data_IF_707318150116
#
_entry.id   IF_707318150116
#
_cell.length_a   1.000
_cell.length_b   1.000
_cell.length_c   1.000
_cell.angle_alpha   90.00
_cell.angle_beta   90.00
_cell.angle_gamma   90.00
#
_symmetry.space_group_name_H-M   'P 1'
#
loop_
_entity.id
_entity.type
_entity.pdbx_description
1 polymer ?
#
# COMPACT_ATOMS: atom_id res chain seq x y z
N UNK A 1 -16.03 -19.48 -0.09
CA UNK A 1 -15.60 -18.39 -1.02
C UNK A 1 -16.53 -18.49 -2.27
N UNK A 2 -16.99 -17.81 -3.23
CA UNK A 2 -17.42 -17.43 -4.40
C UNK A 2 -16.54 -16.63 -4.81
N UNK A 3 -15.73 -17.28 -6.44
CA UNK A 3 -14.94 -16.16 -7.30
C UNK A 3 -16.42 -15.66 -8.00
N UNK A 4 -15.92 -14.80 -8.39
CA UNK A 4 -16.97 -13.46 -9.43
C UNK A 4 -15.69 -12.99 -10.33
N UNK A 5 -16.12 -12.74 -11.44
CA UNK A 5 -15.52 -11.68 -12.78
C UNK A 5 -15.96 -10.97 -13.25
N UNK A 6 -17.26 -11.32 -12.83
CA UNK A 6 -18.28 -9.91 -13.44
C UNK A 6 -19.21 -8.98 -12.89
N UNK A 7 -19.00 -7.68 -12.73
CA UNK A 7 -19.34 -6.18 -12.20
C UNK A 7 -20.82 -6.86 -11.77
N UNK A 8 -21.60 -7.34 -12.53
CA UNK A 8 -23.09 -7.22 -12.53
C UNK A 8 -23.55 -8.43 -11.49
N UNK A 9 -22.37 -9.55 -11.84
CA UNK A 9 -22.75 -10.52 -11.26
C UNK A 9 -21.89 -10.16 -9.49
N UNK A 10 -21.17 -9.92 -9.27
CA UNK A 10 -20.73 -9.10 -7.74
C UNK A 10 -21.45 -8.56 -7.01
N UNK A 11 -21.99 -7.30 -7.90
CA UNK A 11 -23.42 -6.60 -7.44
C UNK A 11 -24.28 -7.12 -6.60
N UNK A 12 -25.15 -8.23 -7.78
CA UNK A 12 -25.97 -9.56 -7.63
C UNK A 12 -25.77 -10.28 -6.95
N UNK A 13 -24.31 -10.44 -5.66
CA UNK A 13 -24.28 -11.31 -5.24
C UNK A 13 -24.06 -10.37 -3.45
N UNK A 14 -23.75 -9.69 -3.50
CA UNK A 14 -23.51 -8.38 -2.36
C UNK A 14 -24.92 -7.94 -2.10
N UNK A 15 -26.21 -7.85 -2.59
CA UNK A 15 -27.66 -7.63 -2.55
C UNK A 15 -28.47 -7.86 -1.37
N UNK A 16 -28.43 -9.00 -1.67
CA UNK A 16 -28.92 -9.80 -0.62
C UNK A 16 -28.31 -9.06 1.22
N UNK A 17 -26.84 -9.12 1.01
CA UNK A 17 -25.98 -9.02 2.34
C UNK A 17 -26.34 -7.71 2.42
N UNK A 18 -26.57 -6.56 1.87
CA UNK A 18 -26.69 -5.16 1.79
C UNK A 18 -28.01 -5.17 2.35
N UNK A 19 -29.55 -5.68 1.90
CA UNK A 19 -30.39 -6.05 2.40
C UNK A 19 -30.82 -6.36 3.35
N UNK A 20 -29.87 -7.21 4.17
CA UNK A 20 -29.97 -7.48 5.90
C UNK A 20 -29.04 -6.40 6.73
N UNK A 21 -28.72 -5.17 5.84
CA UNK A 21 -27.70 -4.98 7.04
C UNK A 21 -26.63 -5.29 7.13
N UNK A 22 -26.02 -6.11 6.62
CA UNK A 22 -24.38 -6.73 6.51
C UNK A 22 -23.61 -5.71 6.74
N UNK A 23 -22.53 -5.65 7.19
CA UNK A 23 -21.06 -4.97 6.90
C UNK A 23 -20.20 -5.45 6.13
N UNK A 24 -19.82 -5.03 4.99
CA UNK A 24 -18.77 -5.34 3.72
C UNK A 24 -17.37 -4.94 4.17
N UNK A 25 -16.50 -5.86 4.56
CA UNK A 25 -15.30 -5.04 4.08
C UNK A 25 -14.35 -5.76 2.95
N UNK A 26 -14.16 -4.56 2.26
CA UNK A 26 -13.23 -4.77 0.53
C UNK A 26 -11.64 -4.94 1.26
N UNK A 27 -10.82 -6.07 0.71
CA UNK A 27 -9.51 -6.12 0.72
C UNK A 27 -8.85 -6.27 -0.70
N UNK A 28 -8.58 -4.73 -1.55
CA UNK A 28 -8.05 -4.51 -3.27
C UNK A 28 -6.92 -4.99 -2.82
N UNK A 29 -6.70 -5.69 -3.80
CA UNK A 29 -5.27 -6.36 -4.07
C UNK A 29 -4.63 -6.89 -5.93
N UNK A 30 -3.59 -6.77 -6.07
CA UNK A 30 -2.95 -6.98 -7.57
C UNK A 30 -2.96 -8.80 -7.35
N UNK A 31 -3.16 -9.80 -6.47
CA UNK A 31 -3.08 -11.27 -6.77
C UNK A 31 -1.43 -11.58 -6.07
N UNK A 32 -0.81 -12.24 -6.29
CA UNK A 32 0.06 -12.89 -5.88
C UNK A 32 0.59 -13.18 -4.47
N UNK A 33 -0.57 -13.57 -3.56
CA UNK A 33 -0.65 -12.92 -2.11
C UNK A 33 0.28 -13.53 -1.36
N UNK A 34 0.34 -12.73 -0.24
CA UNK A 34 1.45 -12.96 1.39
C UNK A 34 0.95 -13.06 2.21
N UNK A 35 1.72 -12.95 3.18
CA UNK A 35 1.16 -12.72 4.53
C UNK A 35 0.84 -11.52 4.74
N UNK A 36 1.17 -10.03 4.60
CA UNK A 36 0.89 -9.18 4.31
C UNK A 36 -0.86 -8.76 4.41
N UNK A 37 -0.92 -9.79 3.04
CA UNK A 37 -2.13 -9.27 2.46
C UNK A 37 -3.41 -9.94 3.36
N UNK A 38 -2.97 -11.52 3.65
CA UNK A 38 -3.65 -12.06 4.66
C UNK A 38 -3.87 -11.64 5.89
N UNK A 39 -2.84 -10.47 6.34
CA UNK A 39 -3.14 -10.20 7.70
C UNK A 39 -4.12 -8.73 7.32
N UNK A 40 -4.61 -8.13 5.92
CA UNK A 40 -5.32 -7.17 5.70
C UNK A 40 -6.60 -8.26 5.68
N UNK A 41 -6.84 -9.54 5.15
CA UNK A 41 -8.15 -10.75 5.28
C UNK A 41 -8.71 -11.01 6.52
N UNK A 42 -7.45 -11.21 7.47
CA UNK A 42 -7.92 -11.22 9.04
C UNK A 42 -8.46 -10.22 9.65
N UNK A 43 -7.79 -8.84 9.72
CA UNK A 43 -8.65 -8.00 10.06
C UNK A 43 -10.13 -7.39 9.35
N UNK A 44 -10.16 -7.82 8.31
CA UNK A 44 -11.20 -7.34 7.48
C UNK A 44 -12.12 -8.25 8.13
N UNK A 45 -11.84 -9.76 8.49
CA UNK A 45 -12.85 -10.73 8.77
C UNK A 45 -13.40 -10.45 10.08
N UNK A 46 -12.94 -10.46 11.23
CA UNK A 46 -12.70 -9.70 12.12
C UNK A 46 -13.94 -8.83 12.70
N UNK A 47 -14.01 -7.58 11.48
CA UNK A 47 -14.22 -6.45 11.57
C UNK A 47 -16.18 -6.52 10.83
N UNK A 48 -15.86 -7.45 10.08
CA UNK A 48 -17.28 -7.03 8.97
C UNK A 48 -18.00 -8.52 8.98
N UNK A 49 -19.61 -8.38 8.35
CA UNK A 49 -20.05 -9.83 8.28
C UNK A 49 -19.87 -10.48 6.88
N UNK A 50 -19.68 -9.44 5.91
CA UNK A 50 -19.26 -10.11 4.67
C UNK A 50 -17.69 -9.51 4.07
N UNK A 51 -16.91 -10.67 3.73
CA UNK A 51 -15.62 -9.74 3.49
C UNK A 51 -15.43 -10.17 1.64
N UNK A 52 -14.94 -8.76 1.10
CA UNK A 52 -14.76 -9.33 -0.54
C UNK A 52 -12.85 -8.98 -0.93
N UNK A 53 -12.10 -9.85 -0.92
CA UNK A 53 -10.86 -9.72 -1.85
C UNK A 53 -11.56 -9.67 -3.50
N UNK A 54 -10.45 -8.43 -3.54
CA UNK A 54 -10.44 -8.41 -4.98
C UNK A 54 -8.71 -8.74 -5.74
N UNK A 55 -8.61 -9.28 -7.16
CA UNK A 55 -7.41 -9.34 -7.45
C UNK A 55 -7.71 -8.59 -8.86
N UNK A 56 -6.83 -7.81 -9.14
CA UNK A 56 -6.68 -7.70 -10.10
C UNK A 56 -5.41 -6.24 -10.57
N UNK A 57 -4.69 -6.94 -11.35
CA UNK A 57 -3.42 -6.40 -11.90
C UNK A 57 -3.93 -5.57 -12.93
N UNK A 58 -4.46 -3.81 -12.62
CA UNK A 58 -4.71 -2.75 -12.67
C UNK A 58 -4.05 -2.16 -14.19
N UNK A 59 -3.71 -2.54 -15.10
CA UNK A 59 -3.13 -1.95 -15.91
C UNK A 59 -3.11 -0.21 -15.64
N UNK A 60 -3.45 0.31 -15.78
CA UNK A 60 -3.91 1.75 -15.53
C UNK A 60 -2.77 2.52 -14.68
N UNK A 61 -2.16 2.16 -13.64
CA UNK A 61 -1.11 2.12 -12.27
C UNK A 61 0.10 1.66 -12.53
N UNK A 62 0.33 0.86 -14.06
CA UNK A 62 1.87 0.58 -14.43
C UNK A 62 2.38 1.72 -15.67
N UNK A 63 3.51 2.25 -15.84
CA UNK A 63 4.16 2.76 -16.73
C UNK A 63 4.92 1.80 -17.59
N UNK A 64 5.07 2.60 -18.76
CA UNK A 64 5.22 1.62 -20.11
C UNK A 64 6.56 0.75 -19.93
N UNK A 65 7.44 1.22 -18.80
CA UNK A 65 8.77 0.52 -18.87
C UNK A 65 8.66 -0.40 -17.42
N UNK A 66 7.06 -0.42 -16.88
CA UNK A 66 6.92 -1.30 -15.52
C UNK A 66 6.42 -2.33 -15.81
N UNK A 67 6.66 -3.29 -14.69
CA UNK A 67 6.49 -5.01 -15.07
C UNK A 67 5.31 -5.31 -15.16
N UNK A 68 3.94 -4.67 -15.69
CA UNK A 68 2.61 -5.26 -16.04
C UNK A 68 2.97 -6.80 -16.29
N UNK A 69 4.06 -6.94 -17.79
CA UNK A 69 3.97 -8.06 -18.04
C UNK A 69 4.13 -9.07 -17.64
N UNK A 70 5.17 -8.82 -16.63
CA UNK A 70 6.43 -9.57 -15.55
C UNK A 70 5.43 -10.36 -14.18
N UNK A 71 4.54 -9.15 -14.12
CA UNK A 71 3.39 -9.11 -12.52
C UNK A 71 3.41 -10.58 -12.46
N UNK A 72 3.82 -11.06 -11.18
CA UNK A 72 3.55 -12.70 -10.76
C UNK A 72 1.90 -13.16 -10.66
N UNK A 73 1.72 -14.08 -11.54
CA UNK A 73 -0.15 -14.57 -11.11
C UNK A 73 -0.15 -15.88 -10.86
N UNK A 74 -0.87 -16.16 -9.65
CA UNK A 74 -1.01 -17.95 -9.30
C UNK A 74 -2.33 -17.68 -8.95
N UNK A 75 -3.31 -17.28 -9.40
CA UNK A 75 -4.91 -17.36 -8.93
C UNK A 75 -5.17 -18.37 -8.23
N UNK A 76 -4.88 -19.78 -8.05
CA UNK A 76 -5.35 -20.93 -7.51
C UNK A 76 -4.51 -20.97 -6.39
N UNK A 77 -3.03 -20.32 -6.31
CA UNK A 77 -2.82 -20.43 -4.39
C UNK A 77 -3.35 -19.39 -4.37
N UNK A 78 -3.31 -17.85 -4.81
CA UNK A 78 -4.46 -17.17 -4.00
C UNK A 78 -5.74 -17.41 -3.49
N UNK A 79 -6.71 -18.01 -4.23
CA UNK A 79 -7.89 -18.87 -4.17
C UNK A 79 -7.89 -19.74 -2.95
N UNK A 80 -6.91 -20.44 -2.73
CA UNK A 80 -6.94 -21.38 -1.51
C UNK A 80 -6.62 -20.17 0.00
N UNK A 81 -5.37 -19.31 -0.09
CA UNK A 81 -5.34 -18.90 0.81
C UNK A 81 -6.54 -17.69 1.54
N UNK A 82 -7.10 -17.42 0.26
CA UNK A 82 -8.35 -16.73 0.76
C UNK A 82 -9.44 -16.95 1.00
N UNK A 83 -9.57 -18.75 0.44
CA UNK A 83 -10.57 -19.60 1.13
C UNK A 83 -10.34 -20.20 2.86
N UNK A 84 -8.87 -20.30 2.94
CA UNK A 84 -8.27 -20.53 4.50
C UNK A 84 -8.70 -19.26 5.29
N UNK A 85 -8.15 -17.87 4.79
CA UNK A 85 -8.78 -16.35 5.57
C UNK A 85 -10.36 -16.45 5.13
N UNK A 86 -10.72 -16.84 4.94
CA UNK A 86 -12.73 -17.12 5.53
C UNK A 86 -12.99 -15.88 4.62
N UNK A 87 -12.69 -15.57 3.58
CA UNK A 87 -13.15 -14.74 2.42
C UNK A 87 -14.22 -15.49 1.72
N UNK A 88 -15.61 -14.61 2.14
CA UNK A 88 -16.72 -14.94 1.30
C UNK A 88 -17.06 -14.80 -0.56
N UNK A 89 -16.38 -13.54 -1.47
CA UNK A 89 -16.62 -13.50 -2.39
C UNK A 89 -14.68 -12.94 -2.86
N UNK A 90 -14.49 -13.67 -3.62
CA UNK A 90 -13.35 -12.90 -4.81
C UNK A 90 -13.70 -12.47 -5.72
N UNK A 91 -13.64 -11.02 -5.49
CA UNK A 91 -13.58 -10.58 -7.35
C UNK A 91 -12.41 -10.62 -8.11
N UNK A 92 -12.40 -11.59 -8.87
CA UNK A 92 -11.30 -11.43 -10.00
C UNK A 92 -11.60 -11.25 -11.08
N UNK A 93 -11.87 -10.32 -11.81
CA UNK A 93 -11.87 -9.98 -12.93
C UNK A 93 -11.12 -9.39 -14.10
N UNK A 94 -11.35 -9.93 -15.31
CA UNK A 94 -10.45 -9.57 -16.36
C UNK A 94 -10.37 -8.12 -16.92
N UNK A 95 -9.37 -7.45 -17.75
CA UNK A 95 -9.08 -6.26 -18.11
C UNK A 95 -10.32 -5.58 -18.95
N UNK A 96 -11.21 -6.86 -19.44
CA UNK A 96 -12.29 -6.25 -20.43
C UNK A 96 -13.14 -6.26 -19.78
N UNK A 97 -14.07 -6.87 -18.37
CA UNK A 97 -14.28 -6.87 -17.16
C UNK A 97 -14.44 -5.50 -16.61
N UNK A 98 -13.49 -5.17 -15.81
CA UNK A 98 -12.71 -3.54 -15.31
C UNK A 98 -13.06 -2.28 -16.38
N UNK A 99 -12.71 -2.60 -17.63
CA UNK A 99 -12.70 -1.66 -18.61
C UNK A 99 -12.65 -1.96 -19.84
N UNK A 100 -14.13 -2.00 -20.34
CA UNK A 100 -14.78 -2.92 -21.46
C UNK A 100 -14.37 -1.87 -22.80
N UNK A 101 -14.15 -0.84 -22.14
CA UNK A 101 -13.77 0.55 -23.47
C UNK A 101 -12.75 1.51 -23.08
N UNK A 102 -11.73 1.76 -23.46
CA UNK A 102 -10.83 2.81 -22.87
C UNK A 102 -10.92 3.85 -21.92
N UNK A 103 -11.14 3.74 -20.85
CA UNK A 103 -11.29 5.18 -19.91
C UNK A 103 -11.09 6.14 -19.88
N UNK A 104 -11.63 7.11 -20.50
CA UNK A 104 -12.07 8.13 -20.30
C UNK A 104 -11.98 9.58 -19.35
N UNK A 105 -12.42 8.57 -17.98
CA UNK A 105 -12.65 9.36 -17.03
C UNK A 105 -11.17 9.01 -15.57
N UNK A 106 -10.46 10.01 -15.35
CA UNK A 106 -9.47 9.71 -14.32
C UNK A 106 -9.91 10.47 -13.03
N UNK A 107 -9.34 9.52 -11.76
CA UNK A 107 -9.70 10.70 -10.45
C UNK A 107 -8.07 10.41 -10.29
N UNK A 108 -7.81 12.00 -9.98
CA UNK A 108 -5.88 12.05 -9.28
C UNK A 108 -6.42 13.15 -8.35
N UNK A 109 -4.90 13.26 -7.56
CA UNK A 109 -4.49 14.23 -6.61
C UNK A 109 -3.51 14.57 -6.89
N UNK A 110 -3.47 15.49 -8.10
CA UNK A 110 -2.09 15.54 -8.70
C UNK A 110 -0.81 16.32 -7.51
N UNK A 111 -1.23 16.97 -6.43
CA UNK A 111 -0.05 17.59 -5.14
C UNK A 111 0.37 16.61 -4.64
N UNK A 112 -0.34 15.46 -3.85
CA UNK A 112 -0.13 14.23 -3.70
C UNK A 112 0.67 12.95 -4.26
N UNK A 113 0.14 13.11 -5.58
CA UNK A 113 0.51 12.08 -6.50
C UNK A 113 1.38 11.94 -7.14
N UNK A 114 2.08 13.55 -7.00
CA UNK A 114 3.22 13.99 -8.06
C UNK A 114 4.15 14.02 -7.49
N UNK A 115 4.30 13.60 -5.67
CA UNK A 115 5.86 13.31 -5.07
C UNK A 115 6.58 12.47 -4.87
N UNK A 116 7.62 12.19 -3.89
CA UNK A 116 7.67 10.66 -3.25
C UNK A 116 7.59 9.49 -4.54
N UNK A 117 7.15 8.14 -4.48
CA UNK A 117 6.77 7.36 -5.59
C UNK A 117 6.26 7.75 -7.02
N UNK A 118 5.36 8.86 -6.61
CA UNK A 118 4.68 9.49 -7.89
C UNK A 118 5.65 10.39 -8.60
N UNK A 119 6.73 10.41 -8.08
CA UNK A 119 7.96 11.23 -8.96
C UNK A 119 8.71 10.64 -9.55
N UNK A 120 8.91 9.21 -9.40
CA UNK A 120 9.48 7.41 -9.85
C UNK A 120 8.72 7.13 -10.95
N UNK A 121 7.52 7.24 -10.75
CA UNK A 121 6.15 6.52 -11.15
C UNK A 121 5.49 7.40 -11.61
N UNK A 122 5.40 8.22 -12.66
CA UNK A 122 4.36 9.18 -12.93
C UNK A 122 3.11 8.77 -13.78
N UNK A 123 2.52 9.10 -13.07
CA UNK A 123 0.63 8.52 -13.56
C UNK A 123 0.22 7.43 -12.28
N UNK A 124 0.97 6.68 -11.74
CA UNK A 124 0.83 5.39 -10.89
C UNK A 124 -0.33 5.81 -9.77
N UNK A 125 -0.40 7.02 -9.51
CA UNK A 125 -1.32 7.47 -8.34
C UNK A 125 -3.00 7.77 -9.13
N UNK A 126 -3.10 8.46 -10.30
CA UNK A 126 -3.83 8.76 -10.45
C UNK A 126 -4.84 7.53 -11.39
N UNK A 127 -3.79 6.34 -11.61
CA UNK A 127 -4.27 5.41 -11.94
C UNK A 127 -4.78 3.91 -10.91
N UNK A 128 -4.07 4.43 -9.91
CA UNK A 128 -4.72 3.52 -8.59
C UNK A 128 -5.92 4.51 -8.07
N UNK A 129 -5.99 5.72 -8.27
CA UNK A 129 -7.40 6.46 -7.44
C UNK A 129 -8.61 6.15 -8.17
N UNK A 130 -7.93 6.11 -9.47
CA UNK A 130 -9.13 5.65 -10.61
C UNK A 130 -9.97 4.03 -10.30
N UNK A 131 -9.06 2.96 -10.14
CA UNK A 131 -9.38 1.66 -10.31
C UNK A 131 -9.80 1.67 -9.06
N UNK A 132 -9.23 1.99 -7.84
CA UNK A 132 -10.16 2.31 -5.93
C UNK A 132 -11.46 2.86 -6.05
N UNK A 133 -11.41 3.79 -7.15
CA UNK A 133 -13.07 4.57 -6.55
C UNK A 133 -13.80 3.40 -7.45
N UNK A 134 -13.48 2.95 -9.31
CA UNK A 134 -14.12 2.34 -9.39
C UNK A 134 -14.43 0.81 -8.20
N UNK A 135 -13.43 -0.03 -8.29
CA UNK A 135 -13.61 -0.79 -7.03
C UNK A 135 -14.62 -0.60 -5.52
N UNK A 136 -15.15 0.54 -5.24
CA UNK A 136 -15.59 1.14 -4.07
C UNK A 136 -16.98 1.31 -5.04
N UNK A 137 -16.99 1.60 -6.22
CA UNK A 137 -18.18 1.91 -7.20
C UNK A 137 -19.38 0.62 -7.30
N UNK A 138 -18.04 -0.46 -7.08
CA UNK A 138 -18.89 -1.85 -7.68
C UNK A 138 -19.14 -2.65 -6.28
N UNK A 139 -17.94 -2.06 -5.00
CA UNK A 139 -18.47 -3.70 -4.22
C UNK A 139 -19.01 -2.37 -3.32
N UNK A 140 -19.17 -1.00 -2.99
CA UNK A 140 -19.63 -0.53 -2.00
C UNK A 140 -19.41 -0.53 -0.67
N UNK A 141 -18.11 -0.93 -0.26
CA UNK A 141 -17.77 -1.27 1.13
C UNK A 141 -18.16 -0.54 2.44
N UNK A 142 -17.90 -0.67 3.59
CA UNK A 142 -18.42 0.28 4.68
C UNK A 142 -16.67 -0.22 5.19
N UNK A 143 -15.83 -0.85 4.64
CA UNK A 143 -14.81 -0.89 5.00
C UNK A 143 -13.99 -1.03 3.96
N UNK A 144 -12.73 -0.70 4.04
CA UNK A 144 -11.73 -0.72 2.52
C UNK A 144 -10.19 -1.04 3.87
N UNK A 145 -9.91 -1.72 3.31
CA UNK A 145 -8.28 -2.22 4.23
C UNK A 145 -7.20 -2.39 3.06
N UNK A 146 -6.16 -1.22 3.49
CA UNK A 146 -4.81 -0.98 3.19
C UNK A 146 -3.54 -1.18 3.73
N UNK A 147 -2.69 -1.94 3.43
CA UNK A 147 -1.36 -1.90 4.35
C UNK A 147 -0.90 -0.37 4.11
N UNK A 148 -0.16 -0.46 5.52
CA UNK A 148 0.68 0.69 5.73
C UNK A 148 2.04 0.62 5.35
N UNK A 149 2.45 -0.20 4.52
CA UNK A 149 3.42 -0.54 4.16
C UNK A 149 3.62 0.28 2.44
N UNK A 150 2.67 0.78 1.72
CA UNK A 150 2.34 1.40 0.83
C UNK A 150 1.69 2.81 1.12
N UNK A 151 2.41 3.54 2.36
CA UNK A 151 1.68 4.83 3.28
C UNK A 151 1.64 6.22 2.08
N UNK A 152 2.16 6.57 1.18
CA UNK A 152 1.67 7.08 0.04
C UNK A 152 0.16 6.68 -0.40
N UNK A 153 0.09 5.54 -0.83
CA UNK A 153 -1.12 5.11 -1.30
C UNK A 153 -2.40 5.07 -0.39
N UNK A 154 -2.28 5.34 0.61
CA UNK A 154 -2.51 4.78 2.29
C UNK A 154 -3.23 6.56 2.32
N UNK A 155 -2.33 7.52 2.21
CA UNK A 155 -2.87 8.58 2.44
C UNK A 155 -3.66 9.34 1.07
N UNK A 156 -3.19 9.07 0.20
CA UNK A 156 -4.10 9.59 -1.32
C UNK A 156 -5.28 8.88 -1.37
N UNK A 157 -5.08 7.50 -0.93
CA UNK A 157 -7.01 7.36 -0.97
C UNK A 157 -7.96 7.69 0.53
N UNK A 158 -7.10 7.75 1.31
CA UNK A 158 -7.99 8.62 2.52
C UNK A 158 -8.10 10.16 2.08
N UNK A 159 -7.21 10.54 1.41
CA UNK A 159 -7.37 11.66 1.14
C UNK A 159 -8.63 12.25 -0.11
N UNK A 160 -8.74 10.79 -1.08
CA UNK A 160 -9.74 10.65 -2.29
C UNK A 160 -11.09 10.51 -1.44
N UNK A 161 -11.08 9.68 -0.90
CA UNK A 161 -12.34 9.08 0.18
C UNK A 161 -13.18 10.34 1.03
N UNK A 162 -12.21 11.22 1.40
CA UNK A 162 -12.89 12.59 2.33
C UNK A 162 -13.05 13.68 0.68
N UNK A 163 -12.38 13.70 0.21
CA UNK A 163 -12.93 14.88 -1.07
C UNK A 163 -14.47 14.48 -2.10
N UNK A 164 -14.08 13.29 -2.15
CA UNK A 164 -15.05 12.75 -2.97
C UNK A 164 -16.65 12.38 -1.67
N UNK A 165 -16.34 12.97 -0.63
CA UNK A 165 -17.30 12.16 -0.14
C UNK A 165 -17.94 10.87 0.31
N UNK A 166 -17.01 9.77 -0.07
CA UNK A 166 -17.36 8.27 -0.39
C UNK A 166 -17.74 7.86 0.99
N UNK A 167 -18.70 7.10 1.13
CA UNK A 167 -19.04 6.96 2.37
C UNK A 167 -18.32 5.09 3.11
N UNK A 168 -16.71 5.29 2.55
CA UNK A 168 -15.97 3.98 2.94
C UNK A 168 -15.39 4.35 3.89
N UNK A 169 -15.07 3.76 5.09
CA UNK A 169 -13.93 4.02 6.22
C UNK A 169 -12.51 3.26 5.72
N UNK A 170 -11.61 3.28 5.45
CA UNK A 170 -9.89 3.71 5.11
C UNK A 170 -9.12 2.86 6.49
N UNK A 171 -9.42 1.98 6.48
CA UNK A 171 -8.57 1.27 7.32
C UNK A 171 -6.95 0.59 7.04
N UNK A 172 -6.24 1.53 7.50
CA UNK A 172 -4.61 1.04 7.92
C UNK A 172 -4.43 0.02 8.64
N UNK A 173 -3.37 -1.07 8.15
CA UNK A 173 -2.99 -2.25 8.15
C UNK A 173 -1.39 -2.26 8.44
N UNK A 174 -0.76 -1.90 9.58
CA UNK A 174 0.87 -2.02 9.84
C UNK A 174 1.73 -3.44 9.22
N UNK A 175 2.31 -2.81 8.44
CA UNK A 175 3.61 -3.44 7.92
C UNK A 175 3.84 -4.65 8.03
N UNK A 176 3.56 -6.00 7.93
CA UNK A 176 4.15 -7.26 7.70
C UNK A 176 5.34 -7.49 7.39
N UNK A 177 6.41 -8.44 8.46
CA UNK A 177 7.88 -7.79 7.88
C UNK A 177 8.41 -9.64 7.54
N UNK A 178 9.32 -10.08 7.04
CA UNK A 178 9.70 -11.13 7.23
C UNK A 178 10.81 -10.96 8.66
N UNK A 179 11.57 -12.45 8.35
CA UNK A 179 11.97 -12.41 10.21
C UNK A 179 13.24 -11.25 10.28
N UNK A 180 14.07 -10.98 8.79
CA UNK A 180 14.84 -10.23 9.02
C UNK A 180 14.44 -8.33 9.01
N UNK A 181 13.10 -8.56 9.34
CA UNK A 181 12.80 -6.98 8.99
C UNK A 181 11.92 -6.97 7.55
N UNK A 182 12.30 -7.47 6.31
CA UNK A 182 12.36 -6.67 5.25
C UNK A 182 10.60 -6.54 5.44
N UNK A 183 10.07 -5.88 4.53
CA UNK A 183 8.37 -5.55 4.48
C UNK A 183 8.13 -6.53 3.32
N UNK A 184 7.02 -7.21 3.59
CA UNK A 184 6.47 -8.07 3.05
C UNK A 184 6.21 -7.90 1.78
N UNK A 185 6.52 -8.19 0.30
CA UNK A 185 6.05 -7.55 -1.04
C UNK A 185 6.02 -9.24 -1.99
N UNK A 186 5.06 -8.76 -2.54
CA UNK A 186 5.05 -9.81 -4.13
C UNK A 186 6.47 -9.48 -4.96
N UNK A 187 7.08 -8.32 -4.53
CA UNK A 187 8.16 -8.11 -5.57
C UNK A 187 9.29 -8.28 -5.08
N UNK A 188 9.48 -9.02 -3.78
CA UNK A 188 10.61 -9.50 -3.44
C UNK A 188 11.23 -11.02 -3.82
N UNK A 189 10.34 -11.84 -4.92
CA UNK A 189 10.40 -12.88 -5.47
C UNK A 189 11.28 -12.44 -6.80
N UNK A 190 11.44 -11.21 -6.83
CA UNK A 190 12.50 -10.74 -7.97
C UNK A 190 13.75 -10.61 -7.69
N UNK A 191 14.24 -10.56 -5.98
CA UNK A 191 15.40 -10.24 -5.77
C UNK A 191 16.30 -11.34 -5.74
N UNK A 192 17.40 -11.44 -6.61
CA UNK A 192 18.47 -13.06 -6.52
C UNK A 192 18.84 -12.80 -4.70
N UNK A 193 19.74 -14.15 -4.53
CA UNK A 193 20.13 -14.17 -3.61
C UNK A 193 20.84 -13.07 -2.79
N UNK A 194 21.89 -12.63 -3.83
CA UNK A 194 22.54 -11.69 -3.22
C UNK A 194 21.96 -10.23 -2.76
N UNK A 195 20.70 -9.91 -3.58
CA UNK A 195 20.20 -8.49 -3.57
C UNK A 195 19.06 -8.36 -2.90
N UNK A 196 18.48 -9.68 -2.33
CA UNK A 196 17.74 -10.28 -0.76
C UNK A 196 18.42 -10.41 0.51
N UNK A 197 19.65 -10.77 0.45
CA UNK A 197 20.71 -10.45 1.67
C UNK A 197 20.69 -8.99 2.07
N UNK A 198 21.43 -8.15 0.81
CA UNK A 198 21.63 -6.77 0.54
C UNK A 198 20.18 -5.75 1.59
N UNK A 199 19.06 -6.13 0.18
CA UNK A 199 18.00 -5.55 0.87
C UNK A 199 17.44 -5.61 2.69
N UNK A 200 18.01 -6.09 3.34
CA UNK A 200 17.83 -6.28 4.79
C UNK A 200 18.56 -4.91 5.04
N UNK A 201 19.15 -4.13 4.55
CA UNK A 201 19.78 -2.79 5.11
C UNK A 201 18.55 -1.86 5.03
N UNK A 202 17.35 -2.12 4.16
CA UNK A 202 16.45 -1.54 3.82
C UNK A 202 15.18 -0.96 5.53
N UNK A 203 15.16 -1.88 6.23
CA UNK A 203 14.65 -1.79 7.61
C UNK A 203 15.87 -1.20 8.31
N UNK A 204 16.69 -1.42 8.66
CA UNK A 204 17.81 -1.55 9.19
C UNK A 204 18.51 0.55 8.90
N UNK A 205 17.75 1.02 8.33
CA UNK A 205 17.92 2.17 7.57
C UNK A 205 16.73 2.80 8.09
N UNK A 206 15.69 2.47 8.07
CA UNK A 206 14.75 3.08 9.39
C UNK A 206 14.97 3.03 10.70
N UNK A 207 15.94 1.94 11.62
CA UNK A 207 15.79 2.01 12.85
C UNK A 207 17.65 3.38 13.03
N UNK A 208 18.43 3.44 11.95
CA UNK A 208 18.98 4.66 11.93
C UNK A 208 18.69 5.98 11.75
N UNK A 209 17.32 6.18 11.05
CA UNK A 209 16.45 7.29 11.32
C UNK A 209 15.85 7.41 12.68
N UNK A 210 15.61 6.78 12.97
CA UNK A 210 14.79 6.42 14.66
C UNK A 210 16.43 6.97 15.77
N UNK A 211 17.43 6.23 15.52
CA UNK A 211 18.56 6.60 16.04
C UNK A 211 19.04 8.33 15.80
N UNK A 212 19.14 8.75 14.51
CA UNK A 212 19.36 10.38 14.43
C UNK A 212 18.58 10.88 14.89
N UNK A 213 17.39 10.73 15.13
CA UNK A 213 16.47 11.75 15.67
C UNK A 213 16.51 11.34 17.26
N UNK A 214 16.49 10.16 17.86
CA UNK A 214 16.39 10.35 19.34
C UNK A 214 17.92 10.12 19.98
N UNK A 215 18.78 11.04 19.12
CA UNK A 215 19.63 11.84 19.21
C UNK A 215 20.07 13.12 19.35
N UNK A 216 18.69 13.70 18.48
CA UNK A 216 18.58 15.16 19.04
C UNK A 216 18.42 15.54 17.60
N UNK A 217 19.07 15.08 16.82
CA UNK A 217 19.18 15.71 15.69
C UNK A 217 17.14 16.36 15.08
N UNK A 218 17.58 17.62 14.81
CA UNK A 218 16.51 18.32 14.35
C UNK A 218 15.73 18.88 12.58
N UNK A 219 16.88 18.85 11.78
CA UNK A 219 17.05 18.98 10.93
C UNK A 219 16.44 17.93 10.08
N UNK A 220 15.43 18.02 9.60
CA UNK A 220 15.25 16.83 8.04
C UNK A 220 16.36 16.50 7.20
N UNK A 221 16.46 17.52 6.55
CA UNK A 221 18.05 17.31 5.68
C UNK A 221 18.93 16.46 6.11
N UNK A 222 19.29 16.86 7.22
CA UNK A 222 20.25 15.47 8.04
C UNK A 222 20.19 14.44 8.18
N UNK A 223 18.55 14.27 8.79
CA UNK A 223 18.53 12.60 8.88
C UNK A 223 18.60 12.19 7.26
N UNK A 224 17.82 12.91 6.29
CA UNK A 224 17.90 12.47 4.97
C UNK A 224 18.85 11.88 4.40
N UNK A 225 19.85 12.80 4.54
CA UNK A 225 21.28 12.65 3.92
C UNK A 225 22.05 11.56 5.12
N UNK A 226 21.86 11.46 6.40
CA UNK A 226 22.64 10.08 7.26
C UNK A 226 22.36 8.55 7.04
N UNK A 227 20.63 9.01 6.72
CA UNK A 227 19.77 7.78 6.07
C UNK A 227 20.33 7.48 4.35
N UNK A 228 20.55 7.97 3.92
CA UNK A 228 21.18 8.00 2.51
C UNK A 228 22.46 7.25 2.45
N UNK A 229 23.36 7.94 3.27
CA UNK A 229 24.67 7.47 3.39
C UNK A 229 24.75 6.53 4.03
N UNK A 230 24.12 5.80 4.89
CA UNK A 230 23.67 4.53 5.38
C UNK A 230 23.23 3.45 4.79
N UNK A 231 22.13 3.84 3.47
CA UNK A 231 21.91 2.80 2.65
C UNK A 231 22.86 2.89 1.66
N UNK A 232 23.59 3.49 1.10
CA UNK A 232 24.85 3.51 0.14
C UNK A 232 25.86 3.13 0.92
N UNK A 233 26.01 2.44 1.82
CA UNK A 233 26.83 1.14 2.42
C UNK A 233 26.94 0.17 1.96
N UNK A 234 25.76 0.05 1.83
CA UNK A 234 25.31 -1.71 0.66
C UNK A 234 25.57 -1.25 -0.75
N UNK A 235 26.49 -1.72 -1.43
CA UNK A 235 27.12 -1.69 -2.64
C UNK A 235 25.76 -2.12 -3.45
N UNK A 236 25.01 -2.38 -3.08
CA UNK A 236 23.89 -3.57 -4.42
C UNK A 236 22.58 -2.39 -4.05
N UNK A 237 22.14 -1.46 -2.98
CA UNK A 237 21.45 -0.24 -2.94
C UNK A 237 21.74 1.17 -3.51
N UNK A 238 20.09 1.43 -4.39
CA UNK A 238 20.46 2.63 -4.80
C UNK A 238 19.52 3.34 -4.16
N UNK A 239 19.02 4.31 -3.16
CA UNK A 239 18.19 5.10 -2.54
C UNK A 239 17.68 5.73 -4.01
N UNK A 240 16.50 5.93 -4.00
CA UNK A 240 15.84 6.41 -5.23
C UNK A 240 15.19 8.00 -4.68
N UNK A 241 14.89 7.66 -3.29
CA UNK A 241 13.44 8.43 -2.33
C UNK A 241 14.35 7.79 -1.03
N UNK A 242 14.29 9.03 -0.17
CA UNK A 242 14.69 9.04 1.26
C UNK A 242 13.96 10.25 1.35
N UNK A 243 12.55 10.77 2.41
CA UNK A 243 11.78 11.83 2.28
C UNK A 243 11.36 11.90 4.32
N UNK A 244 11.74 13.07 4.66
CA UNK A 244 10.47 12.94 6.27
C UNK A 244 9.53 13.58 5.69
N UNK A 245 8.45 12.88 6.26
CA UNK A 245 7.33 13.79 5.67
C UNK A 245 6.16 14.27 7.05
N UNK A 246 5.68 15.20 6.51
CA UNK A 246 4.53 14.92 7.71
C UNK A 246 3.63 13.67 7.23
N UNK A 247 3.43 13.03 8.48
CA UNK A 247 2.38 11.50 7.96
C UNK A 247 1.22 12.23 8.02
N UNK A 248 0.18 13.29 8.01
CA UNK A 248 -1.38 13.69 7.42
C UNK A 248 -1.17 14.20 6.15
N UNK A 249 -0.37 15.28 6.16
CA UNK A 249 -0.12 16.17 4.77
C UNK A 249 0.99 15.48 3.64
N UNK A 250 1.60 14.52 3.88
CA UNK A 250 3.26 14.07 3.15
C UNK A 250 3.40 15.15 2.47
N UNK A 251 3.17 16.51 2.95
CA UNK A 251 3.99 17.58 2.97
C UNK A 251 5.34 18.06 3.58
N UNK A 252 6.84 18.37 3.13
CA UNK A 252 7.47 18.52 3.56
C UNK A 252 7.96 18.90 4.94
N UNK A 253 8.59 18.47 5.90
CA UNK A 253 8.67 19.36 7.48
C UNK A 253 10.16 20.40 7.48
N UNK A 254 9.92 21.23 8.15
CA UNK A 254 10.72 22.05 7.97
C UNK A 254 11.70 22.25 9.05
N UNK A 255 11.19 21.51 10.39
CA UNK A 255 11.80 20.68 11.73
C UNK A 255 10.94 19.63 12.02
N UNK A 256 12.08 19.00 13.06
CA UNK A 256 11.89 17.77 13.26
C UNK A 256 11.42 18.26 15.04
N UNK A 257 10.10 18.03 15.39
CA UNK A 257 9.64 18.88 16.89
C UNK A 257 9.35 17.70 17.64
N UNK A 258 8.19 18.15 18.26
CA UNK A 258 7.26 16.85 19.15
C UNK A 258 6.41 16.01 18.35
N UNK A 259 6.05 16.80 16.95
CA UNK A 259 5.03 16.00 16.46
C UNK A 259 5.74 14.97 15.80
N UNK A 260 4.97 13.37 15.56
CA UNK A 260 5.41 12.38 14.81
C UNK A 260 5.87 12.65 13.25
N UNK A 261 6.83 12.11 12.75
CA UNK A 261 7.13 12.54 11.39
C UNK A 261 7.29 11.09 10.98
N UNK A 262 6.86 11.20 9.40
CA UNK A 262 7.01 10.45 7.96
C UNK A 262 8.08 9.94 7.78
N UNK A 263 9.46 8.58 7.39
CA UNK A 263 10.20 8.08 7.09
C UNK A 263 9.53 7.46 5.75
N UNK A 264 10.38 7.87 4.74
CA UNK A 264 9.48 6.69 3.17
C UNK A 264 10.92 6.96 2.58
N UNK A 265 11.22 5.66 2.38
CA UNK A 265 12.36 5.26 1.48
C UNK A 265 11.69 4.54 0.29
N UNK A 266 12.43 4.47 -0.94
CA UNK A 266 12.17 4.02 -1.96
C UNK A 266 13.70 3.47 -2.63
N UNK A 267 13.96 2.40 -2.31
CA UNK A 267 15.55 1.75 -2.71
C UNK A 267 15.37 1.06 -3.87
N UNK A 268 16.34 0.84 -4.97
CA UNK A 268 16.45 0.25 -6.06
C UNK A 268 17.73 -1.04 -5.60
N UNK A 269 17.04 -2.30 -6.03
CA UNK A 269 18.08 -3.11 -5.93
C UNK A 269 18.19 -3.81 -7.53
N UNK A 270 19.43 -3.89 -8.34
CA UNK A 270 19.06 -4.41 -9.72
C UNK A 270 18.06 -3.74 -10.06
N UNK A 271 16.87 -4.42 -10.63
CA UNK A 271 15.54 -3.71 -11.39
C UNK A 271 14.50 -3.90 -10.20
N UNK A 272 14.43 -4.34 -9.37
CA UNK A 272 13.62 -4.24 -8.28
C UNK A 272 13.43 -3.14 -7.48
N UNK A 273 12.26 -2.40 -7.69
CA UNK A 273 11.86 -1.54 -6.69
C UNK A 273 11.53 -1.66 -5.48
N UNK A 274 12.29 -1.34 -4.24
CA UNK A 274 11.77 -1.95 -2.88
C UNK A 274 10.91 -0.51 -2.06
N UNK A 275 9.69 -0.33 -1.36
CA UNK A 275 9.06 0.42 -0.53
C UNK A 275 9.43 0.34 1.12
N UNK A 276 9.53 0.96 1.75
CA UNK A 276 9.04 1.27 3.39
C UNK A 276 9.01 2.25 4.06
N UNK A 277 8.32 2.20 5.34
CA UNK A 277 8.62 3.70 5.88
C UNK A 277 7.98 3.32 7.03
N UNK A 278 8.28 4.43 8.09
CA UNK A 278 7.97 4.36 9.77
C UNK A 278 7.39 5.77 9.78
N UNK A 279 6.53 5.51 10.62
CA UNK A 279 6.04 7.16 11.00
C UNK A 279 6.93 7.12 12.78
N UNK A 280 7.80 8.00 12.64
CA UNK A 280 8.83 8.20 13.95
C UNK A 280 8.18 9.18 14.97
N UNK A 281 7.90 9.17 16.14
CA UNK A 281 7.82 9.36 17.44
C UNK A 281 9.28 10.08 18.27
N UNK A 282 9.31 11.58 17.87
CA UNK A 282 10.04 12.26 18.79
C UNK A 282 9.77 11.38 20.50
N UNK A 283 11.01 11.62 21.07
CA UNK A 283 11.38 11.14 22.20
C UNK A 283 10.35 11.94 23.18
N UNK A 284 9.83 13.15 23.15
CA UNK A 284 9.19 14.29 23.64
C UNK A 284 7.66 13.73 23.77
N UNK A 285 7.05 12.57 22.67
CA UNK A 285 5.86 12.20 22.51
C UNK A 285 5.05 11.33 23.15
N UNK A 286 6.36 10.45 23.64
CA UNK A 286 5.63 9.45 24.74
C UNK A 286 4.70 10.14 26.15
N UNK A 287 3.52 10.26 25.30
CA UNK A 287 2.32 10.26 26.30
C UNK A 287 1.26 11.26 25.44
N UNK A 288 0.08 10.49 24.41
CA UNK A 288 -1.68 9.36 24.92
C UNK A 288 -1.60 8.25 24.72
N UNK A 289 -1.49 7.22 24.39
CA UNK A 289 -2.19 5.96 25.00
C UNK A 289 -3.96 6.68 24.55
N UNK A 290 -3.89 7.07 23.69
CA UNK A 290 -5.81 7.22 23.63
C UNK A 290 -6.62 5.76 24.32
N UNK A 291 -7.21 6.08 25.62
CA UNK A 291 -7.95 4.79 25.95
C UNK A 291 -9.47 4.38 25.02
#
# INVERSE_FOLDING_TARGET
MKTITSIAELRAALAESRRAGKTIGLVPTMGYLHVGHMELVRRARGENDVVVASIFVNPLQFGPNEDLAKYPRDLARDETMLTEGGVDFLFAPGVADMFPHPMETVVDLPKLGSELEGSVRPGHFAGVATVVTKLFNIVQPDRAYFGEKDFQQLQIIRRMVEDLAQPVTVVGVPTVREADGLACSSRNVYLTMDERRAAAIVPKALDEADRLIASGVTDPALVEKGVTEFLSSEPLARPEVVALRDPQTLEPVSEIGEKPVLLLLFVRFGATKLLDNRVIAPKSARFAKVA
#
